data_IF_181841247556
#
_entry.id   IF_181841247556
#
_cell.length_a   1.000
_cell.length_b   1.000
_cell.length_c   1.000
_cell.angle_alpha   90.00
_cell.angle_beta   90.00
_cell.angle_gamma   90.00
#
_symmetry.space_group_name_H-M   'P 1'
#
loop_
_entity.id
_entity.type
_entity.pdbx_description
1 polymer ?
#
# COMPACT_ATOMS: atom_id res chain seq x y z
N UNK A 1 33.79 -38.53 17.06
CA UNK A 1 34.33 -36.96 16.67
C UNK A 1 33.79 -36.68 15.56
N UNK A 2 33.62 -37.43 14.88
CA UNK A 2 33.16 -37.02 13.43
C UNK A 2 31.57 -36.54 13.30
N UNK A 3 30.79 -37.23 14.09
CA UNK A 3 29.28 -37.37 14.16
C UNK A 3 29.34 -35.83 15.45
N UNK A 4 29.95 -35.06 16.02
CA UNK A 4 30.34 -34.00 16.65
C UNK A 4 30.72 -32.94 15.69
N UNK A 5 31.54 -32.92 15.08
CA UNK A 5 31.81 -31.91 13.99
C UNK A 5 30.37 -31.91 13.16
N UNK A 6 29.69 -32.87 12.33
CA UNK A 6 28.54 -32.84 11.88
C UNK A 6 27.59 -31.59 12.32
N UNK A 7 27.24 -32.16 13.99
CA UNK A 7 26.53 -31.22 14.39
C UNK A 7 27.10 -29.98 14.85
N UNK A 8 27.83 -29.82 14.80
CA UNK A 8 28.23 -28.12 15.33
C UNK A 8 28.38 -27.45 14.32
N UNK A 9 28.68 -27.79 13.07
CA UNK A 9 28.51 -27.37 11.70
C UNK A 9 26.84 -27.41 11.20
N UNK A 10 26.21 -28.35 11.27
CA UNK A 10 25.04 -28.02 11.35
C UNK A 10 24.38 -26.77 12.02
N UNK A 11 24.20 -26.56 13.07
CA UNK A 11 24.07 -25.93 14.12
C UNK A 11 24.57 -24.06 13.87
N UNK A 12 25.67 -23.86 13.58
CA UNK A 12 26.19 -23.21 12.64
C UNK A 12 25.69 -22.62 11.53
N UNK A 13 25.70 -23.36 10.44
CA UNK A 13 25.17 -23.03 9.00
C UNK A 13 23.67 -22.40 9.61
N UNK A 14 22.67 -23.15 10.62
CA UNK A 14 21.64 -23.08 11.14
C UNK A 14 21.02 -21.63 11.43
N UNK A 15 22.28 -21.36 12.64
CA UNK A 15 22.55 -19.86 13.00
C UNK A 15 22.55 -18.36 12.24
N UNK A 16 23.35 -18.99 10.82
CA UNK A 16 23.54 -17.81 9.81
C UNK A 16 21.91 -17.20 9.37
N UNK A 17 21.09 -18.34 9.28
CA UNK A 17 20.16 -18.16 8.62
C UNK A 17 19.17 -17.62 9.16
N UNK A 18 19.00 -17.24 11.08
CA UNK A 18 18.34 -16.70 11.53
C UNK A 18 18.49 -14.89 11.50
N UNK A 19 19.63 -14.71 11.07
CA UNK A 19 19.99 -12.84 11.02
C UNK A 19 19.41 -12.49 9.18
N UNK A 20 18.32 -12.75 9.10
CA UNK A 20 17.16 -12.24 8.09
C UNK A 20 17.01 -10.78 8.30
N UNK A 21 17.63 -9.62 8.00
CA UNK A 21 17.29 -8.57 7.98
C UNK A 21 16.18 -8.11 7.65
N UNK A 22 14.86 -8.99 8.91
CA UNK A 22 13.62 -8.10 8.27
C UNK A 22 13.86 -6.70 8.56
N UNK A 23 13.75 -6.02 7.62
CA UNK A 23 13.08 -3.99 8.67
C UNK A 23 12.12 -4.64 9.07
N UNK A 24 12.04 -4.08 10.61
CA UNK A 24 10.64 -3.83 10.79
C UNK A 24 9.58 -3.19 10.79
N UNK A 25 8.48 -3.43 10.85
CA UNK A 25 7.42 -2.71 10.11
C UNK A 25 7.50 -1.62 10.73
N UNK A 26 7.66 -0.90 12.03
CA UNK A 26 7.72 0.15 12.65
C UNK A 26 8.36 1.15 12.20
N UNK A 27 10.27 0.63 11.71
CA UNK A 27 10.66 1.35 10.86
C UNK A 27 10.55 1.87 9.74
N UNK A 28 9.98 0.77 8.87
CA UNK A 28 9.14 1.31 7.49
C UNK A 28 7.91 2.29 7.58
N UNK A 29 7.21 2.09 8.50
CA UNK A 29 6.29 3.15 8.51
C UNK A 29 6.76 4.41 9.10
N UNK A 30 8.12 4.22 9.60
CA UNK A 30 8.12 5.85 10.19
C UNK A 30 9.30 6.60 9.16
N UNK A 31 9.27 5.79 8.72
CA UNK A 31 10.40 6.54 7.08
C UNK A 31 9.45 6.69 6.54
N UNK A 32 8.48 6.68 5.80
CA UNK A 32 7.15 7.36 5.30
C UNK A 32 5.80 6.44 5.52
N UNK A 33 5.08 7.17 6.36
CA UNK A 33 3.37 6.96 7.39
C UNK A 33 2.42 6.51 6.41
N UNK A 34 2.78 7.19 5.03
CA UNK A 34 1.66 6.50 3.67
C UNK A 34 1.67 4.74 4.06
N UNK A 35 2.74 4.39 4.21
CA UNK A 35 2.79 2.57 4.46
C UNK A 35 1.53 2.03 5.55
N UNK A 36 1.25 2.40 6.33
CA UNK A 36 0.54 2.43 7.02
C UNK A 36 -1.20 2.28 6.15
N UNK A 37 -1.16 2.59 5.17
CA UNK A 37 -2.39 2.39 4.42
C UNK A 37 -2.38 0.51 3.73
N UNK A 38 -1.28 -0.14 4.07
CA UNK A 38 -1.61 -1.11 3.56
C UNK A 38 -1.77 -1.72 2.34
N UNK A 39 -2.66 -2.59 1.62
CA UNK A 39 -3.20 -2.36 0.45
C UNK A 39 -3.56 -0.75 -0.16
N UNK A 40 -3.80 -0.10 0.54
CA UNK A 40 -4.59 1.19 -0.02
C UNK A 40 -2.91 2.24 -0.07
N UNK A 41 -1.80 1.98 0.45
CA UNK A 41 -0.70 2.37 -0.38
C UNK A 41 -0.46 2.77 -1.18
N UNK A 42 -0.26 3.65 -2.09
CA UNK A 42 -0.62 4.21 -3.63
C UNK A 42 1.31 3.89 -3.79
N UNK A 43 0.81 3.01 -5.24
CA UNK A 43 1.83 2.35 -6.22
C UNK A 43 2.42 3.27 -6.92
N UNK A 44 3.85 3.32 -6.13
CA UNK A 44 4.99 5.06 -6.90
C UNK A 44 5.03 4.73 -8.62
N UNK A 45 4.65 5.60 -8.80
CA UNK A 45 4.99 6.24 -10.48
C UNK A 45 6.54 5.79 -10.67
N UNK A 46 7.28 5.01 -11.48
CA UNK A 46 8.59 4.92 -11.80
C UNK A 46 8.96 4.65 -12.89
N UNK A 47 9.58 5.99 -13.25
CA UNK A 47 10.10 5.74 -15.48
C UNK A 47 10.81 4.47 -15.66
N UNK A 48 10.02 3.61 -15.92
CA UNK A 48 10.76 1.99 -16.57
C UNK A 48 11.65 2.05 -17.78
N UNK A 49 13.08 2.44 -17.07
CA UNK A 49 14.34 2.30 -18.50
C UNK A 49 13.94 1.06 -19.02
N UNK A 50 13.39 1.05 -20.24
CA UNK A 50 13.67 -0.30 -20.96
C UNK A 50 14.91 -0.89 -21.52
N UNK A 51 15.46 -1.93 -21.12
CA UNK A 51 16.53 -2.55 -21.57
C UNK A 51 16.37 -2.84 -23.07
N UNK A 52 17.22 -2.59 -23.98
CA UNK A 52 16.83 -2.89 -25.23
C UNK A 52 17.36 -4.46 -25.29
N UNK A 53 16.73 -5.54 -26.13
CA UNK A 53 17.06 -6.79 -26.69
C UNK A 53 18.50 -6.73 -26.94
N UNK A 54 19.35 -8.32 -26.22
CA UNK A 54 20.23 -8.88 -26.30
C UNK A 54 20.67 -8.32 -28.01
N UNK A 55 21.51 -8.51 -28.37
CA UNK A 55 22.05 -8.36 -30.21
C UNK A 55 21.66 -9.75 -30.59
N UNK A 56 21.11 -10.17 -31.93
CA UNK A 56 20.29 -11.20 -32.47
C UNK A 56 19.16 -11.65 -31.68
N UNK A 57 18.32 -11.25 -30.80
CA UNK A 57 16.87 -11.68 -29.98
C UNK A 57 16.39 -10.39 -30.27
N UNK A 58 14.92 -10.76 -31.00
CA UNK A 58 13.69 -10.37 -31.03
C UNK A 58 12.36 -10.60 -30.08
N UNK A 59 11.89 -9.87 -29.39
CA UNK A 59 10.95 -10.19 -28.36
C UNK A 59 9.80 -10.41 -29.64
N UNK A 60 8.82 -11.65 -29.04
CA UNK A 60 8.16 -12.42 -29.54
C UNK A 60 6.70 -12.23 -28.57
N UNK A 61 6.94 -12.34 -27.71
CA UNK A 61 6.10 -12.82 -26.18
C UNK A 61 6.25 -11.64 -25.33
N UNK A 62 5.14 -11.41 -24.42
CA UNK A 62 4.96 -10.87 -23.20
C UNK A 62 4.03 -11.22 -22.62
N UNK A 63 3.94 -11.94 -20.84
CA UNK A 63 3.45 -12.40 -20.66
C UNK A 63 3.56 -11.35 -19.15
N UNK A 64 2.16 -10.74 -18.67
CA UNK A 64 2.02 -9.51 -17.94
C UNK A 64 1.30 -9.78 -16.93
N UNK A 65 1.60 -9.82 -15.37
CA UNK A 65 0.90 -9.58 -14.20
C UNK A 65 0.71 -8.39 -13.55
N UNK A 66 -0.23 -8.03 -13.31
CA UNK A 66 0.06 -6.68 -12.65
C UNK A 66 -1.08 -6.14 -11.57
N UNK A 67 -0.68 -4.90 -10.94
CA UNK A 67 -1.85 -4.84 -10.17
C UNK A 67 -2.60 -3.57 -10.50
N UNK A 68 -3.91 -3.33 -10.60
CA UNK A 68 -4.29 -2.15 -11.04
C UNK A 68 -3.87 -1.01 -10.65
N UNK A 69 -4.42 0.44 -10.81
CA UNK A 69 -3.60 1.19 -10.61
C UNK A 69 -4.57 1.97 -9.37
N UNK A 70 -4.34 3.06 -9.06
CA UNK A 70 -5.40 3.37 -7.74
C UNK A 70 -6.42 3.55 -8.05
N UNK A 71 -7.86 3.29 -6.98
CA UNK A 71 -8.99 3.53 -7.51
C UNK A 71 -9.64 4.13 -6.32
N UNK A 72 -10.70 4.66 -6.31
CA UNK A 72 -11.98 4.61 -5.36
C UNK A 72 -12.31 3.59 -4.72
N UNK A 73 -12.79 3.41 -3.43
CA UNK A 73 -13.05 2.48 -2.58
C UNK A 73 -14.24 1.49 -3.17
N UNK A 74 -14.47 0.36 -3.49
CA UNK A 74 -15.25 0.00 -4.43
C UNK A 74 -16.98 0.13 -3.87
N UNK A 75 -17.06 0.29 -2.76
CA UNK A 75 -18.24 0.41 -2.01
C UNK A 75 -18.21 2.05 -1.64
N UNK A 76 -18.79 2.81 -2.10
CA UNK A 76 -18.78 4.16 -1.56
C UNK A 76 -19.78 4.31 -0.26
N UNK A 77 -20.50 3.62 0.19
CA UNK A 77 -20.75 3.25 1.81
C UNK A 77 -19.81 3.04 2.70
N UNK A 78 -18.54 2.70 2.23
CA UNK A 78 -17.73 2.89 3.29
C UNK A 78 -17.02 4.33 3.57
N UNK A 79 -16.99 5.39 2.42
CA UNK A 79 -16.82 6.89 3.20
C UNK A 79 -17.85 7.12 3.42
N UNK A 80 -19.23 7.04 3.08
CA UNK A 80 -20.69 7.56 3.87
C UNK A 80 -20.69 7.54 5.34
N UNK A 81 -20.57 5.61 5.66
CA UNK A 81 -20.33 5.57 6.87
C UNK A 81 -19.30 6.71 7.87
N UNK A 82 -18.34 7.12 7.51
CA UNK A 82 -17.34 7.62 7.79
C UNK A 82 -18.09 9.25 7.94
N UNK A 83 -17.91 9.54 7.07
CA UNK A 83 -19.01 11.10 6.74
C UNK A 83 -20.58 10.91 7.95
N UNK A 84 -21.45 10.09 8.16
CA UNK A 84 -22.67 9.82 8.82
C UNK A 84 -22.14 9.88 10.38
N UNK A 85 -21.08 9.25 10.94
CA UNK A 85 -20.71 9.29 11.89
C UNK A 85 -20.22 10.71 12.56
N UNK A 86 -18.97 11.42 11.77
CA UNK A 86 -18.86 12.26 11.96
C UNK A 86 -19.34 13.61 11.78
N UNK A 87 -21.02 13.20 11.29
CA UNK A 87 -21.81 14.12 11.26
C UNK A 87 -22.66 14.37 12.27
N UNK A 88 -22.80 13.26 12.94
CA UNK A 88 -23.99 12.81 14.17
C UNK A 88 -23.36 13.23 15.33
N UNK A 89 -21.82 13.05 15.34
CA UNK A 89 -21.29 13.52 16.30
C UNK A 89 -21.10 15.46 16.67
N UNK A 90 -20.78 15.62 15.27
CA UNK A 90 -20.82 17.05 15.40
C UNK A 90 -22.44 17.79 16.01
N UNK A 91 -23.62 16.80 15.11
CA UNK A 91 -25.04 17.36 15.34
C UNK A 91 -24.52 17.39 17.38
N UNK A 92 -24.29 16.12 18.07
CA UNK A 92 -24.21 16.39 19.00
C UNK A 92 -23.27 17.40 19.51
N UNK A 93 -22.50 17.66 19.35
CA UNK A 93 -21.68 18.82 19.85
C UNK A 93 -20.68 18.02 20.99
N UNK A 94 -20.27 17.33 20.28
CA UNK A 94 -19.39 16.32 20.81
C UNK A 94 -17.99 16.04 20.17
N UNK A 95 -17.69 16.78 19.04
CA UNK A 95 -16.57 16.54 18.43
C UNK A 95 -15.44 17.89 18.97
N UNK A 96 -14.20 17.29 18.91
CA UNK A 96 -13.07 17.95 19.55
C UNK A 96 -12.80 19.20 18.49
N UNK A 97 -11.95 20.15 18.59
CA UNK A 97 -11.16 20.70 17.39
C UNK A 97 -10.89 19.72 16.03
N UNK A 98 -10.21 18.77 16.96
CA UNK A 98 -9.62 18.39 15.73
C UNK A 98 -10.40 17.24 14.91
N UNK A 99 -11.68 16.87 15.90
CA UNK A 99 -13.09 16.04 15.18
C UNK A 99 -13.81 17.16 13.87
N UNK A 100 -13.40 18.40 14.36
CA UNK A 100 -14.21 19.18 13.37
C UNK A 100 -13.16 19.25 12.15
N UNK A 101 -12.47 19.07 12.34
CA UNK A 101 -11.11 19.41 10.83
C UNK A 101 -11.11 18.34 10.41
N UNK A 102 -10.96 16.90 10.97
CA UNK A 102 -11.68 15.48 10.41
C UNK A 102 -12.56 15.68 9.66
N UNK A 103 -14.07 15.81 9.98
CA UNK A 103 -15.54 16.20 9.42
C UNK A 103 -15.25 16.74 8.24
N UNK A 104 -14.64 17.93 8.50
CA UNK A 104 -14.38 18.80 7.44
C UNK A 104 -13.89 18.05 5.62
N UNK A 105 -12.79 17.51 6.44
CA UNK A 105 -11.58 16.72 5.29
C UNK A 105 -12.76 15.73 4.78
N UNK A 106 -13.19 14.67 5.57
CA UNK A 106 -14.05 13.32 4.95
C UNK A 106 -15.36 13.86 4.14
N UNK A 107 -15.83 14.91 4.76
CA UNK A 107 -16.89 15.51 3.08
C UNK A 107 -16.07 16.20 1.99
N UNK A 108 -15.00 16.33 1.86
CA UNK A 108 -14.38 16.85 0.70
C UNK A 108 -13.70 15.40 0.21
N UNK A 109 -13.54 14.26 0.52
CA UNK A 109 -13.08 12.84 0.07
C UNK A 109 -14.17 12.01 -0.34
N UNK A 110 -15.22 12.66 0.92
CA UNK A 110 -16.68 11.82 0.02
C UNK A 110 -17.44 12.79 -1.30
N UNK A 111 -17.06 14.25 -1.55
CA UNK A 111 -17.31 14.73 -2.66
C UNK A 111 -16.37 14.61 -3.83
N UNK A 112 -15.18 14.09 -3.40
CA UNK A 112 -14.37 13.59 -4.84
C UNK A 112 -14.92 12.38 -5.36
N UNK A 113 -15.51 11.26 -3.92
CA UNK A 113 -15.82 9.48 -4.45
C UNK A 113 -17.06 9.99 -4.68
N UNK A 114 -18.11 10.20 -4.64
CA UNK A 114 -19.01 10.08 -4.96
C UNK A 114 -19.58 9.82 -6.55
N UNK A 115 -20.02 8.85 -6.85
CA UNK A 115 -20.43 7.97 -7.80
C UNK A 115 -19.65 7.70 -8.75
N UNK A 116 -18.66 7.62 -7.86
CA UNK A 116 -16.96 7.20 -8.18
C UNK A 116 -16.41 5.23 -7.86
N UNK A 117 -17.58 4.89 -7.45
CA UNK A 117 -17.24 3.76 -6.59
C UNK A 117 -16.57 2.47 -7.59
N UNK A 118 -15.17 2.13 -7.29
CA UNK A 118 -14.12 1.37 -8.35
C UNK A 118 -13.48 1.99 -9.64
N UNK A 119 -14.04 3.06 -9.23
CA UNK A 119 -13.00 3.78 -10.52
C UNK A 119 -11.85 4.16 -10.56
N UNK A 120 -11.07 3.81 -11.63
CA UNK A 120 -9.24 4.25 -11.58
C UNK A 120 -9.57 6.00 -10.80
N UNK A 121 -8.59 6.19 -10.17
CA UNK A 121 -8.59 7.67 -9.82
C UNK A 121 -7.89 8.23 -11.15
N UNK A 122 -7.67 9.29 -11.16
CA UNK A 122 -6.63 10.12 -11.99
C UNK A 122 -5.22 9.92 -11.83
N UNK A 123 -4.48 9.34 -10.60
CA UNK A 123 -3.54 8.86 -10.16
C UNK A 123 -3.45 7.82 -10.62
N UNK A 124 -4.34 6.77 -10.43
CA UNK A 124 -4.35 5.31 -10.63
C UNK A 124 -4.56 5.37 -12.52
N UNK A 125 -4.97 6.31 -13.11
CA UNK A 125 -4.87 6.05 -14.42
C UNK A 125 -3.04 6.49 -15.24
N UNK A 126 -3.09 7.48 -14.35
CA UNK A 126 -1.27 7.68 -14.52
C UNK A 126 -0.25 6.57 -14.20
N UNK A 127 -0.72 5.29 -13.38
CA UNK A 127 -0.07 4.54 -13.17
C UNK A 127 -0.01 3.25 -13.53
N UNK A 128 -0.99 3.13 -14.69
CA UNK A 128 -0.87 2.42 -16.26
C UNK A 128 0.04 3.04 -17.54
#
# INVERSE_FOLDING_TARGET
MALFKYIVLSVCLCGIHLNGFAQSTREAILEDIARTGGVYYAYPVKEAIATPPPKGYKPFYISHYARHGSRWIQSEQDYKTVVDIFEKAHQAGVLTALGEDVRKRMALVWEDAEGHGGDLTPLGVRQH
#
